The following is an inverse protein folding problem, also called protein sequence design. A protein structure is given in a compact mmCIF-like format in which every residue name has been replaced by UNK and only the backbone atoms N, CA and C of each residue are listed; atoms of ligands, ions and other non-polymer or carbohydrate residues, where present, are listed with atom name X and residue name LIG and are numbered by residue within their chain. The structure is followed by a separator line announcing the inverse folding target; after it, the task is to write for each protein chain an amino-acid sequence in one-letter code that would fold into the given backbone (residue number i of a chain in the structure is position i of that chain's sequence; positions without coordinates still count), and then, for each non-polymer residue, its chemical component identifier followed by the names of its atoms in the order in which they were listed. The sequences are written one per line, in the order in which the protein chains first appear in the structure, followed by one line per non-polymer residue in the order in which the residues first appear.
data_IF_670775093442
#
_entry.id   IF_670775093442
#
_cell.length_a   1.000
_cell.length_b   1.000
_cell.length_c   1.000
_cell.angle_alpha   90.00
_cell.angle_beta   90.00
_cell.angle_gamma   90.00
#
_symmetry.space_group_name_H-M   'P 1'
#
loop_
_entity.id
_entity.type
_entity.pdbx_description
1 polymer ?
#
# COMPACT_ATOMS: atom_id res chain seq x y z
N UNK A 1 30.81 28.59 -18.64
CA UNK A 1 29.44 28.35 -18.66
C UNK A 1 28.47 27.89 -20.12
N UNK A 2 29.32 28.60 -21.41
CA UNK A 2 28.47 28.43 -22.79
C UNK A 2 28.50 27.41 -23.19
N UNK A 3 29.29 26.65 -22.60
CA UNK A 3 29.89 25.27 -23.92
C UNK A 3 28.68 23.78 -23.58
N UNK A 4 29.09 24.18 -22.12
CA UNK A 4 27.82 23.24 -21.25
C UNK A 4 26.17 23.28 -21.73
N UNK A 5 25.72 24.31 -21.55
CA UNK A 5 24.45 24.42 -22.10
C UNK A 5 24.32 23.83 -23.78
N UNK A 6 25.64 24.24 -24.68
CA UNK A 6 24.80 23.86 -25.74
C UNK A 6 25.53 22.61 -25.79
N UNK A 7 25.81 21.55 -24.88
CA UNK A 7 26.43 19.99 -25.37
C UNK A 7 24.60 19.51 -24.88
N UNK A 8 24.44 19.83 -23.82
CA UNK A 8 22.92 19.13 -23.36
C UNK A 8 21.64 19.68 -24.18
N UNK A 9 21.50 20.53 -24.59
CA UNK A 9 21.19 21.68 -25.79
C UNK A 9 21.41 20.19 -26.90
N UNK A 10 22.11 20.08 -27.53
CA UNK A 10 22.22 18.74 -28.44
C UNK A 10 22.00 17.42 -28.01
N UNK A 11 21.82 16.95 -27.19
CA UNK A 11 21.68 15.51 -26.22
C UNK A 11 20.10 15.75 -25.85
N UNK A 12 19.27 16.85 -25.57
CA UNK A 12 18.41 16.85 -25.46
C UNK A 12 16.97 17.16 -26.91
N UNK A 13 17.85 17.66 -27.67
CA UNK A 13 17.48 18.05 -28.93
C UNK A 13 17.39 16.67 -29.54
N UNK A 14 18.56 16.26 -29.58
CA UNK A 14 18.68 14.96 -30.09
C UNK A 14 17.92 13.98 -29.84
N UNK A 15 17.51 13.50 -28.20
CA UNK A 15 17.04 12.49 -28.23
C UNK A 15 15.29 12.96 -28.62
N UNK A 16 14.43 14.10 -28.41
CA UNK A 16 13.50 14.68 -29.04
C UNK A 16 13.48 13.98 -30.52
N UNK A 17 14.33 14.52 -31.36
CA UNK A 17 14.06 13.96 -32.73
C UNK A 17 14.23 12.51 -32.67
N UNK A 18 14.79 11.92 -32.09
CA UNK A 18 15.28 10.36 -31.60
C UNK A 18 13.44 9.45 -31.74
N UNK A 19 12.75 10.18 -30.37
CA UNK A 19 11.75 9.83 -30.02
C UNK A 19 10.90 9.92 -31.23
N UNK A 20 11.04 11.42 -31.55
CA UNK A 20 9.80 11.76 -32.72
C UNK A 20 10.01 11.27 -33.86
N UNK A 21 11.10 10.55 -34.35
CA UNK A 21 11.15 9.72 -35.46
C UNK A 21 10.54 8.49 -35.36
N UNK A 22 10.77 7.75 -34.20
CA UNK A 22 9.98 6.79 -33.84
C UNK A 22 9.18 6.35 -33.77
N UNK A 23 8.30 7.27 -33.07
CA UNK A 23 7.11 7.43 -32.59
C UNK A 23 6.13 7.84 -34.27
N UNK A 24 6.72 8.88 -34.78
CA UNK A 24 6.41 8.18 -35.84
C UNK A 24 6.30 7.19 -37.21
N UNK A 25 7.09 6.19 -36.71
CA UNK A 25 7.50 4.72 -37.53
C UNK A 25 6.49 4.33 -37.18
N UNK A 26 6.12 4.10 -36.09
CA UNK A 26 5.29 2.96 -35.12
C UNK A 26 3.69 3.01 -35.59
N UNK A 27 3.47 4.95 -36.22
CA UNK A 27 1.91 5.12 -37.08
C UNK A 27 2.02 3.76 -38.21
N UNK A 28 3.22 3.71 -38.71
CA UNK A 28 3.30 3.25 -40.37
C UNK A 28 3.69 1.65 -39.78
N UNK A 29 4.13 1.09 -39.15
CA UNK A 29 4.66 -0.10 -38.73
C UNK A 29 4.58 -0.53 -37.13
N UNK A 30 3.70 -1.55 -37.01
CA UNK A 30 3.96 -2.35 -35.69
C UNK A 30 5.35 -2.57 -34.87
N UNK A 31 5.30 -2.05 -34.28
CA UNK A 31 7.27 -2.19 -33.86
C UNK A 31 7.00 -3.26 -32.73
N UNK A 32 7.97 -4.36 -32.85
CA UNK A 32 7.74 -5.71 -32.02
C UNK A 32 8.79 -4.54 -30.48
N UNK A 33 8.39 -5.47 -29.29
CA UNK A 33 8.79 -5.12 -27.89
C UNK A 33 10.41 -4.97 -27.90
N UNK A 34 10.98 -5.87 -28.65
CA UNK A 34 12.66 -6.06 -28.58
C UNK A 34 12.88 -5.35 -30.38
N UNK A 35 12.11 -4.18 -30.45
CA UNK A 35 12.75 -3.02 -31.92
C UNK A 35 12.55 -2.07 -30.52
N UNK A 36 11.81 -1.99 -29.39
CA UNK A 36 11.84 -1.20 -28.80
C UNK A 36 13.12 -1.00 -27.39
N UNK A 37 13.51 -2.41 -27.25
CA UNK A 37 14.37 -2.80 -26.41
C UNK A 37 15.97 -1.84 -26.85
N UNK A 38 15.63 -2.79 -28.02
CA UNK A 38 16.89 -2.62 -29.37
C UNK A 38 17.08 -1.06 -29.19
N UNK A 39 15.85 0.12 -29.75
CA UNK A 39 15.74 1.88 -29.57
C UNK A 39 16.35 2.06 -28.61
N UNK A 40 15.63 1.62 -27.39
CA UNK A 40 16.11 2.58 -26.15
C UNK A 40 17.63 2.77 -25.26
N UNK A 41 17.98 0.94 -25.78
CA UNK A 41 19.14 0.71 -25.79
C UNK A 41 20.22 1.26 -26.03
N UNK A 42 19.69 1.47 -27.33
CA UNK A 42 21.29 2.12 -28.52
C UNK A 42 21.05 3.45 -28.30
N UNK A 43 19.88 4.04 -27.77
CA UNK A 43 19.55 5.53 -27.70
C UNK A 43 20.61 6.06 -26.33
N UNK A 44 20.39 4.83 -25.31
CA UNK A 44 21.15 4.80 -23.72
C UNK A 44 22.65 4.83 -23.94
N UNK A 45 23.29 4.10 -24.93
CA UNK A 45 24.32 3.95 -25.34
C UNK A 45 24.97 5.07 -26.05
N UNK A 46 24.43 5.85 -27.27
CA UNK A 46 24.11 7.05 -27.64
C UNK A 46 24.53 8.20 -26.49
N UNK A 47 23.88 8.23 -25.67
CA UNK A 47 23.88 9.50 -24.52
C UNK A 47 25.13 8.91 -23.66
N UNK A 48 25.30 7.90 -23.17
CA UNK A 48 26.60 7.49 -22.67
C UNK A 48 27.91 7.58 -23.40
N UNK A 49 28.04 7.60 -25.03
CA UNK A 49 29.45 7.71 -25.32
C UNK A 49 29.41 9.37 -25.48
N UNK A 50 28.34 10.02 -25.52
CA UNK A 50 28.26 11.69 -25.17
C UNK A 50 29.12 11.96 -23.86
N UNK A 51 28.81 11.28 -22.91
CA UNK A 51 29.33 11.50 -21.74
C UNK A 51 30.83 10.56 -21.50
N UNK A 52 31.57 9.95 -22.26
CA UNK A 52 32.23 9.53 -22.36
C UNK A 52 33.39 10.21 -23.04
N UNK A 53 33.09 11.13 -23.69
CA UNK A 53 34.05 12.27 -24.35
C UNK A 53 34.13 13.38 -23.29
N UNK A 54 33.13 13.88 -23.00
CA UNK A 54 33.23 14.53 -21.87
C UNK A 54 32.61 14.69 -20.18
N UNK A 55 33.51 13.75 -19.41
CA UNK A 55 33.03 13.42 -18.32
C UNK A 55 32.62 14.47 -16.83
N UNK A 56 33.39 15.61 -17.67
CA UNK A 56 33.09 16.38 -16.54
C UNK A 56 31.24 16.85 -16.63
N UNK A 57 30.29 16.48 -17.19
CA UNK A 57 29.06 16.69 -17.77
C UNK A 57 28.33 15.40 -16.67
N UNK A 58 27.85 15.19 -15.58
CA UNK A 58 27.37 13.82 -15.17
C UNK A 58 25.75 14.07 -15.14
N UNK A 59 25.48 14.90 -15.51
CA UNK A 59 24.07 15.28 -15.76
C UNK A 59 23.04 14.60 -16.93
N UNK A 60 24.72 13.89 -17.69
CA UNK A 60 24.07 13.03 -19.02
C UNK A 60 23.95 11.71 -18.68
N UNK A 61 24.35 11.16 -17.43
CA UNK A 61 23.97 9.82 -17.17
C UNK A 61 22.92 9.13 -16.53
N UNK A 62 22.18 10.74 -16.21
CA UNK A 62 20.64 10.46 -15.90
C UNK A 62 20.07 10.17 -16.97
N UNK A 63 19.78 10.85 -18.06
CA UNK A 63 19.10 10.35 -19.20
C UNK A 63 19.34 8.64 -20.08
N UNK A 64 21.32 8.78 -19.89
CA UNK A 64 21.62 7.34 -20.43
C UNK A 64 20.71 6.20 -19.20
N UNK A 65 20.91 6.49 -17.98
CA UNK A 65 20.41 5.29 -16.92
C UNK A 65 18.82 4.99 -16.99
N UNK A 66 18.17 6.22 -17.47
CA UNK A 66 16.75 6.20 -17.35
C UNK A 66 16.55 5.14 -18.88
N UNK A 67 16.78 5.60 -20.10
CA UNK A 67 16.79 4.85 -21.03
C UNK A 67 17.25 3.39 -21.13
N UNK A 68 17.98 3.12 -20.28
CA UNK A 68 18.66 1.77 -19.76
C UNK A 68 17.72 0.69 -19.04
N UNK A 69 17.32 1.77 -17.90
CA UNK A 69 16.12 0.59 -17.13
C UNK A 69 14.75 0.83 -17.85
N UNK A 70 14.09 1.84 -18.68
CA UNK A 70 13.22 1.13 -19.37
C UNK A 70 13.64 0.25 -20.37
N UNK A 71 14.72 0.41 -20.59
CA UNK A 71 14.86 -1.01 -22.07
C UNK A 71 14.81 -2.42 -21.20
N UNK A 72 15.31 -2.00 -20.12
CA UNK A 72 15.54 -3.53 -18.99
C UNK A 72 13.93 -3.93 -18.95
N UNK A 73 13.22 -2.99 -18.41
CA UNK A 73 11.84 -2.72 -17.99
C UNK A 73 11.11 -3.30 -19.07
N UNK A 74 11.27 -3.15 -20.37
CA UNK A 74 10.54 -4.10 -21.50
C UNK A 74 11.10 -5.90 -22.04
N UNK A 75 12.19 -5.49 -21.61
CA UNK A 75 13.15 -7.13 -22.02
C UNK A 75 12.27 -8.14 -21.13
N UNK A 76 12.44 -7.33 -19.35
CA UNK A 76 11.98 -8.23 -18.73
C UNK A 76 11.18 -8.81 -18.47
N UNK A 77 9.69 -7.71 -18.70
CA UNK A 77 8.62 -8.18 -19.26
C UNK A 77 8.49 -8.83 -20.53
N UNK A 78 8.90 -9.22 -21.32
CA UNK A 78 9.12 -9.86 -22.95
C UNK A 78 9.35 -11.01 -22.45
N UNK A 79 10.52 -11.28 -21.61
CA UNK A 79 10.79 -12.43 -21.13
C UNK A 79 10.17 -13.37 -20.34
N UNK A 80 9.12 -12.49 -19.70
CA UNK A 80 7.74 -13.15 -18.53
C UNK A 80 9.04 -13.49 -16.83
N UNK A 81 9.74 -12.81 -17.19
CA UNK A 81 10.57 -12.83 -15.91
C UNK A 81 9.98 -11.78 -14.78
N UNK A 82 9.19 -10.56 -15.56
CA UNK A 82 8.33 -9.74 -14.25
C UNK A 82 6.99 -9.78 -14.86
N UNK A 83 6.14 -9.79 -13.99
CA UNK A 83 5.19 -9.60 -13.56
C UNK A 83 4.13 -9.04 -12.74
N UNK A 84 3.03 -8.56 -12.67
CA UNK A 84 2.32 -7.96 -11.86
C UNK A 84 2.67 -7.25 -11.04
N UNK A 85 2.84 -7.51 -9.75
CA UNK A 85 3.60 -6.75 -8.13
C UNK A 85 5.11 -6.82 -8.88
N UNK A 86 5.89 -7.41 -9.75
CA UNK A 86 7.09 -7.71 -9.84
C UNK A 86 7.42 -6.40 -10.83
N UNK A 87 7.00 -5.92 -11.67
CA UNK A 87 6.85 -4.44 -12.44
C UNK A 87 7.38 -3.49 -11.67
N UNK A 88 6.20 -3.31 -11.11
CA UNK A 88 6.23 -2.09 -9.69
C UNK A 88 7.24 -2.07 -9.02
N UNK A 89 7.61 -3.25 -8.61
CA UNK A 89 9.35 -3.57 -7.84
C UNK A 89 10.30 -2.88 -8.48
N UNK A 90 10.29 -3.17 -9.69
CA UNK A 90 11.60 -3.16 -10.27
C UNK A 90 11.30 -1.21 -10.55
N UNK A 91 10.43 -0.91 -11.18
CA UNK A 91 10.16 0.46 -11.27
C UNK A 91 10.45 1.55 -10.14
N UNK A 92 10.12 1.14 -9.11
CA UNK A 92 10.14 1.61 -8.01
C UNK A 92 11.94 1.77 -7.35
N UNK A 93 12.33 0.56 -7.38
CA UNK A 93 13.70 0.27 -7.22
C UNK A 93 14.59 1.02 -8.20
N UNK A 94 14.10 0.90 -9.49
CA UNK A 94 14.95 1.43 -10.20
C UNK A 94 14.87 3.16 -10.45
N UNK A 95 13.83 3.43 -10.15
CA UNK A 95 13.63 5.34 -9.31
C UNK A 95 14.84 5.92 -8.01
N UNK A 96 14.87 4.63 -7.18
CA UNK A 96 15.17 4.56 -6.08
C UNK A 96 16.90 4.77 -6.30
N UNK A 97 17.54 3.55 -6.78
CA UNK A 97 18.71 3.69 -7.14
C UNK A 97 19.45 4.89 -7.59
N UNK A 98 18.99 6.14 -8.48
CA UNK A 98 20.37 7.01 -8.97
C UNK A 98 20.17 7.97 -7.08
N UNK A 99 19.14 7.98 -6.60
CA UNK A 99 19.48 8.53 -5.30
C UNK A 99 19.96 8.06 -4.07
N UNK A 100 20.14 6.87 -4.75
CA UNK A 100 20.76 6.02 -3.52
C UNK A 100 22.00 6.11 -3.88
N UNK A 101 22.55 6.07 -4.91
CA UNK A 101 24.07 6.70 -5.68
C UNK A 101 24.18 7.41 -5.52
N UNK A 102 23.54 8.70 -5.44
CA UNK A 102 23.83 9.73 -5.08
C UNK A 102 24.28 10.32 -3.44
N UNK A 103 23.62 10.09 -2.54
CA UNK A 103 23.90 9.48 -1.35
C UNK A 103 25.19 8.63 -1.22
N UNK A 104 25.60 8.00 -1.37
CA UNK A 104 26.47 6.33 -0.95
C UNK A 104 27.94 7.71 -1.95
N UNK A 105 28.20 8.35 -3.41
CA UNK A 105 29.02 9.11 -3.57
C UNK A 105 29.47 10.72 -2.56
N UNK A 106 28.43 11.17 -1.79
CA UNK A 106 28.35 12.18 -0.99
C UNK A 106 27.36 11.82 0.14
N UNK A 107 27.70 11.26 1.08
CA UNK A 107 27.15 11.20 2.30
C UNK A 107 26.57 12.55 3.30
N UNK A 108 27.01 13.55 2.57
CA UNK A 108 26.69 15.02 3.18
C UNK A 108 24.97 15.19 2.88
N UNK A 109 24.75 14.27 1.32
CA UNK A 109 23.61 14.54 0.84
C UNK A 109 22.57 13.83 1.36
N UNK A 110 22.37 14.07 2.96
CA UNK A 110 21.16 13.42 3.22
C UNK A 110 19.51 13.46 3.01
N UNK A 111 19.58 14.40 1.97
CA UNK A 111 18.07 14.64 0.81
C UNK A 111 18.15 13.81 -0.11
N UNK A 112 18.97 13.31 -0.24
CA UNK A 112 18.45 12.13 -1.43
C UNK A 112 18.56 10.98 -0.58
N UNK A 113 18.91 10.80 0.33
CA UNK A 113 18.27 9.25 1.44
C UNK A 113 17.32 8.84 1.53
N UNK A 114 16.16 10.55 1.86
CA UNK A 114 15.03 10.36 1.97
C UNK A 114 14.02 9.70 0.65
N UNK A 115 14.33 10.07 -0.45
CA UNK A 115 13.47 9.57 -1.63
C UNK A 115 14.01 7.95 -2.11
N UNK A 116 14.83 7.92 -1.27
CA UNK A 116 15.65 6.72 -1.95
C UNK A 116 14.93 5.74 -0.96
N UNK A 117 15.02 5.86 0.32
CA UNK A 117 14.35 5.23 1.38
C UNK A 117 12.99 4.89 1.14
N UNK A 118 12.07 5.96 1.11
CA UNK A 118 11.06 5.18 0.86
C UNK A 118 10.32 5.00 -0.10
N UNK A 119 10.84 5.33 -1.35
CA UNK A 119 10.93 3.99 -2.77
C UNK A 119 10.96 2.57 -2.75
N UNK A 120 12.48 2.44 -2.03
CA UNK A 120 12.46 0.91 -1.70
C UNK A 120 11.70 0.33 -0.51
N UNK A 121 11.47 0.99 0.19
CA UNK A 121 10.61 0.54 1.48
C UNK A 121 9.06 0.53 0.53
N UNK A 122 8.67 0.91 -0.16
CA UNK A 122 7.15 1.01 -0.89
C UNK A 122 7.40 -0.35 -2.58
N UNK A 123 8.62 -0.46 -2.85
CA UNK A 123 9.43 -1.35 -3.68
C UNK A 123 9.09 -2.79 -3.16
N UNK A 124 9.75 -2.90 -1.78
CA UNK A 124 9.76 -4.24 -1.25
C UNK A 124 8.63 -4.49 -0.77
N UNK A 125 7.61 -3.75 -0.30
CA UNK A 125 6.43 -4.09 0.38
C UNK A 125 5.38 -4.58 -0.96
N UNK A 126 5.33 -4.16 -1.93
CA UNK A 126 4.96 -4.41 -3.25
C UNK A 126 5.46 -5.57 -3.33
N UNK A 127 6.68 -6.14 -3.89
CA UNK A 127 7.51 -6.96 -4.04
C UNK A 127 6.79 -8.39 -2.62
N UNK A 128 6.30 -8.33 -1.62
CA UNK A 128 6.45 -8.96 -0.90
C UNK A 128 5.38 -9.27 -0.31
N UNK A 129 4.35 -8.55 -0.97
CA UNK A 129 2.87 -8.57 -1.64
C UNK A 129 2.76 -9.76 -2.96
N UNK A 130 3.21 -9.21 -3.89
CA UNK A 130 3.26 -10.44 -5.37
C UNK A 130 3.96 -11.68 -4.21
N UNK A 131 4.93 -11.81 -3.49
CA UNK A 131 5.16 -13.11 -3.31
C UNK A 131 4.21 -13.81 -2.25
N UNK A 132 3.21 -13.38 -1.77
CA UNK A 132 2.64 -13.47 -1.11
C UNK A 132 2.82 -13.30 0.59
N UNK A 133 4.18 -12.66 0.83
CA UNK A 133 4.28 -12.57 2.16
C UNK A 133 3.73 -11.55 3.06
N UNK A 134 3.11 -10.81 2.71
CA UNK A 134 2.22 -9.52 3.08
C UNK A 134 0.99 -9.91 2.80
N UNK A 135 -0.16 -9.96 3.26
CA UNK A 135 -1.41 -9.96 3.03
C UNK A 135 -2.01 -8.23 3.95
N UNK A 136 -3.40 -8.36 3.50
CA UNK A 136 -3.86 -7.32 3.72
C UNK A 136 -4.15 -6.38 5.30
N UNK A 137 -4.01 -7.66 6.10
CA UNK A 137 -3.96 -6.89 7.23
C UNK A 137 -2.26 -6.79 8.00
N UNK A 138 -1.55 -7.84 7.09
CA UNK A 138 -0.13 -6.87 7.31
C UNK A 138 0.64 -5.67 6.59
N UNK A 139 -0.18 -5.20 5.86
CA UNK A 139 0.64 -4.09 4.92
C UNK A 139 0.55 -2.90 6.40
N UNK A 140 -0.94 -2.71 6.97
CA UNK A 140 -0.30 -1.56 7.80
C UNK A 140 0.94 -1.67 8.81
N UNK A 141 0.97 -2.99 9.16
CA UNK A 141 1.93 -2.98 9.55
C UNK A 141 3.30 -2.81 9.62
N UNK A 142 3.42 -3.34 8.02
CA UNK A 142 4.86 -2.79 7.85
C UNK A 142 4.91 -1.55 7.47
N UNK A 143 3.81 -0.46 6.89
CA UNK A 143 3.99 0.83 6.67
C UNK A 143 4.44 1.26 7.93
N UNK A 144 3.95 0.78 9.32
CA UNK A 144 3.96 1.84 10.05
C UNK A 144 5.71 1.60 10.60
N UNK A 145 5.89 0.03 10.73
CA UNK A 145 7.66 0.00 10.86
C UNK A 145 8.61 0.72 9.52
N UNK A 146 8.15 0.36 8.97
CA UNK A 146 8.81 1.35 7.35
C UNK A 146 8.85 2.58 7.88
N UNK A 147 7.50 3.98 8.47
CA UNK A 147 8.13 5.00 8.61
C UNK A 147 8.60 5.08 10.41
N UNK A 148 8.56 4.12 11.17
CA UNK A 148 9.29 3.82 12.22
C UNK A 148 11.12 3.99 12.65
N UNK A 149 11.10 3.21 11.53
CA UNK A 149 12.83 2.61 10.89
C UNK A 149 13.56 3.97 10.89
N UNK A 150 13.44 5.27 10.25
CA UNK A 150 14.20 6.61 9.96
C UNK A 150 14.39 6.90 11.20
N UNK A 151 13.27 7.24 12.39
CA UNK A 151 13.53 7.67 13.29
C UNK A 151 14.35 7.13 14.60
N UNK A 152 14.41 5.69 14.43
CA UNK A 152 14.94 4.64 15.65
C UNK A 152 16.26 5.11 15.29
N UNK A 153 16.71 5.06 13.93
CA UNK A 153 17.86 4.90 13.48
C UNK A 153 18.46 5.88 13.38
N UNK A 154 18.03 7.69 13.34
CA UNK A 154 18.44 8.91 13.93
C UNK A 154 18.71 8.60 15.17
N UNK A 155 18.01 8.20 16.11
CA UNK A 155 17.98 8.06 17.57
C UNK A 155 19.24 7.14 18.15
N UNK A 156 19.30 5.42 17.21
CA UNK A 156 20.08 4.92 17.77
C UNK A 156 21.85 5.46 17.41
N UNK A 157 21.78 6.61 16.63
CA UNK A 157 23.07 7.99 16.25
C UNK A 157 23.66 8.37 17.09
N UNK A 158 22.31 8.89 17.57
CA UNK A 158 22.57 10.26 18.36
C UNK A 158 21.61 10.13 19.56
N UNK A 159 21.48 9.11 20.70
CA UNK A 159 20.86 8.96 21.93
C UNK A 159 20.78 10.45 22.62
N UNK A 160 21.59 11.32 22.74
CA UNK A 160 21.27 12.56 23.05
C UNK A 160 20.25 13.18 22.49
N UNK A 161 19.57 12.84 21.73
CA UNK A 161 18.38 13.66 20.98
C UNK A 161 17.48 12.32 21.48
N UNK A 162 16.68 12.71 22.49
CA UNK A 162 15.65 11.92 22.69
C UNK A 162 14.29 11.74 21.44
N UNK A 163 13.75 13.23 20.68
CA UNK A 163 13.29 13.47 20.42
C UNK A 163 12.32 12.29 19.23
N UNK A 164 13.11 11.89 18.50
CA UNK A 164 12.64 10.93 17.47
C UNK A 164 12.20 9.35 17.99
N UNK A 165 12.94 9.25 19.18
CA UNK A 165 12.24 8.09 19.98
C UNK A 165 10.59 7.99 20.00
N UNK A 166 9.83 9.31 19.80
CA UNK A 166 8.36 9.29 20.44
C UNK A 166 7.87 9.05 19.04
N UNK A 167 7.88 9.88 17.75
CA UNK A 167 7.42 9.30 16.79
C UNK A 167 7.38 8.13 16.31
N UNK A 168 8.91 7.29 16.00
CA UNK A 168 9.49 6.27 15.85
C UNK A 168 8.80 4.78 16.82
N UNK A 169 8.58 5.47 18.25
CA UNK A 169 8.07 4.66 19.14
C UNK A 169 6.53 4.48 19.19
N UNK A 170 5.87 5.81 18.71
CA UNK A 170 4.43 4.94 18.51
C UNK A 170 3.88 4.89 17.33
N UNK A 171 4.63 4.51 16.45
CA UNK A 171 4.64 4.15 14.73
C UNK A 171 4.90 2.79 15.20
N UNK A 172 6.20 1.74 15.81
CA UNK A 172 6.42 0.77 16.35
C UNK A 172 4.92 0.42 17.02
N UNK A 173 4.82 0.97 17.76
CA UNK A 173 3.80 0.46 18.80
C UNK A 173 2.20 0.16 18.21
N UNK A 174 1.52 1.20 17.05
CA UNK A 174 1.58 0.70 16.65
C UNK A 174 0.86 -0.39 15.42
N UNK A 175 2.42 -0.32 14.76
CA UNK A 175 2.47 -1.46 14.21
C UNK A 175 2.50 -2.72 14.64
N UNK A 176 3.01 -2.78 15.54
CA UNK A 176 2.90 -3.88 16.96
C UNK A 176 1.66 -4.29 16.93
N UNK A 177 0.73 -3.56 17.32
CA UNK A 177 -1.00 -3.73 17.99
C UNK A 177 -1.40 -4.11 16.22
N UNK A 178 -1.12 -4.10 15.14
CA UNK A 178 -1.63 -4.38 13.62
C UNK A 178 -0.86 -6.27 13.58
N UNK A 179 0.33 -6.67 14.08
CA UNK A 179 0.76 -7.38 13.94
C UNK A 179 0.05 -8.70 14.86
N UNK A 180 -0.70 -8.27 16.08
CA UNK A 180 -0.80 -8.97 17.12
C UNK A 180 -2.27 -9.22 16.38
N UNK A 181 -3.14 -8.12 16.16
CA UNK A 181 -4.31 -8.10 15.92
C UNK A 181 -4.23 -9.25 14.48
N UNK A 182 -3.83 -9.35 13.51
CA UNK A 182 -3.86 -10.37 12.52
C UNK A 182 -3.16 -12.15 13.10
N UNK A 183 -2.21 -11.46 13.81
CA UNK A 183 -2.12 -13.18 14.91
C UNK A 183 -3.86 -13.67 15.88
N UNK A 184 -4.58 -12.55 16.30
CA UNK A 184 -5.11 -13.01 17.21
C UNK A 184 -6.78 -13.26 16.14
N UNK A 185 -6.73 -12.85 15.04
CA UNK A 185 -7.72 -12.40 14.10
C UNK A 185 -8.30 -13.63 13.77
N UNK A 186 -7.49 -15.03 13.81
CA UNK A 186 -7.72 -16.40 13.53
C UNK A 186 -8.52 -17.34 14.75
N UNK A 187 -8.45 -16.85 15.96
CA UNK A 187 -8.74 -17.42 17.58
C UNK A 187 -9.72 -16.41 17.88
N UNK A 188 -10.38 -14.72 17.48
CA UNK A 188 -11.71 -14.28 18.44
C UNK A 188 -12.63 -14.50 17.52
N UNK A 189 -12.77 -15.02 16.24
CA UNK A 189 -13.78 -15.71 15.62
C UNK A 189 -14.53 -17.45 16.48
N UNK A 190 -13.87 -17.86 17.06
CA UNK A 190 -13.85 -19.54 17.58
C UNK A 190 -14.07 -19.07 19.19
N UNK A 191 -13.23 -18.22 19.67
CA UNK A 191 -13.25 -17.75 21.21
C UNK A 191 -14.75 -17.04 21.18
N UNK A 192 -15.16 -16.05 20.34
CA UNK A 192 -16.23 -15.60 20.28
C UNK A 192 -17.39 -16.27 20.15
N UNK A 193 -18.13 -17.46 19.61
CA UNK A 193 -18.71 -18.21 19.43
C UNK A 193 -18.96 -19.28 20.58
N UNK A 194 -17.74 -19.47 21.28
CA UNK A 194 -17.58 -20.64 22.49
C UNK A 194 -18.56 -19.80 23.52
N UNK A 195 -17.99 -18.32 23.68
CA UNK A 195 -18.22 -17.32 24.46
C UNK A 195 -19.88 -17.46 24.71
N UNK A 196 -20.52 -16.85 23.43
CA UNK A 196 -21.86 -16.62 23.17
C UNK A 196 -22.33 -18.19 23.13
N UNK A 197 -21.77 -18.98 22.87
CA UNK A 197 -22.69 -20.75 23.37
C UNK A 197 -22.62 -20.76 24.68
N UNK A 198 -21.68 -20.86 25.37
CA UNK A 198 -21.49 -20.89 26.87
C UNK A 198 -22.29 -20.27 27.45
N UNK A 199 -22.47 -18.76 27.46
CA UNK A 199 -23.60 -17.60 27.61
C UNK A 199 -25.14 -18.31 27.60
N UNK A 200 -25.65 -18.36 26.26
CA UNK A 200 -26.75 -18.88 25.92
C UNK A 200 -27.15 -20.43 27.02
N UNK A 201 -25.99 -20.73 26.68
CA UNK A 201 -26.43 -22.14 27.88
C UNK A 201 -26.74 -21.76 29.17
N UNK A 202 -25.81 -21.03 30.22
CA UNK A 202 -25.93 -20.27 31.41
C UNK A 202 -27.35 -19.62 31.69
N UNK A 203 -27.81 -18.77 30.61
CA UNK A 203 -28.74 -18.15 30.62
C UNK A 203 -30.26 -18.88 30.25
N UNK A 204 -29.73 -20.18 29.68
CA UNK A 204 -31.03 -21.37 29.73
C UNK A 204 -31.12 -21.72 31.12
N UNK A 205 -30.29 -22.10 32.20
CA UNK A 205 -29.77 -22.67 33.25
C UNK A 205 -30.28 -21.35 34.29
N UNK A 206 -30.11 -20.50 34.37
CA UNK A 206 -30.39 -19.22 35.03
C UNK A 206 -31.31 -18.82 34.94
N UNK A 207 -32.42 -18.73 33.73
CA UNK A 207 -33.76 -18.38 33.66
C UNK A 207 -34.52 -19.53 33.70
N UNK A 208 -34.85 -20.03 35.23
CA UNK A 208 -35.93 -20.95 35.60
C UNK A 208 -37.23 -20.84 34.55
N UNK A 209 -37.88 -22.14 34.41
CA UNK A 209 -38.77 -21.91 33.44
C UNK A 209 -40.04 -20.54 33.51
N UNK A 210 -40.21 -20.06 32.59
CA UNK A 210 -41.48 -19.07 32.26
C UNK A 210 -42.53 -19.59 32.77
N UNK A 211 -43.14 -19.00 33.94
CA UNK A 211 -43.85 -18.85 34.87
C UNK A 211 -45.40 -19.64 33.86
N UNK A 212 -45.84 -20.64 33.72
CA UNK A 212 -46.83 -21.36 33.51
C UNK A 212 -48.21 -19.75 33.07
N UNK A 213 -48.28 -19.46 32.17
CA UNK A 213 -49.68 -19.04 31.83
C UNK A 213 -50.92 -19.61 32.04
N UNK A 214 -50.92 -20.13 33.04
CA UNK A 214 -52.12 -21.02 33.87
C UNK A 214 -52.86 -19.85 34.75
N UNK A 215 -53.86 -18.92 34.03
CA UNK A 215 -54.97 -18.54 34.73
C UNK A 215 -55.19 -17.14 34.28
N UNK A 216 -54.97 -16.83 33.03
CA UNK A 216 -56.01 -15.79 32.27
C UNK A 216 -57.42 -15.84 32.33
N UNK A 217 -58.20 -15.47 32.78
CA UNK A 217 -59.57 -15.66 33.11
C UNK A 217 -59.95 -15.47 31.14
N UNK A 218 -60.99 -16.38 31.14
CA UNK A 218 -61.17 -16.05 29.50
C UNK A 218 -61.81 -14.96 29.40
N UNK A 219 -61.85 -13.71 28.32
CA UNK A 219 -61.97 -12.50 28.17
C UNK A 219 -63.67 -13.06 27.86
N UNK A 220 -64.42 -12.53 28.32
CA UNK A 220 -66.25 -12.15 28.22
C UNK A 220 -67.28 -13.34 27.78
N UNK A 221 -67.62 -13.95 29.04
CA UNK A 221 -69.06 -14.70 28.46
C UNK A 221 -69.74 -13.62 28.27
N UNK A 222 -70.80 -13.17 26.80
CA UNK A 222 -71.56 -12.33 27.42
C UNK A 222 -72.93 -12.70 28.07
N UNK A 223 -73.11 -11.32 28.82
CA UNK A 223 -73.99 -11.62 29.77
C UNK A 223 -75.31 -12.54 29.46
N UNK A 224 -76.39 -13.19 30.32
CA UNK A 224 -77.75 -13.46 29.62
C UNK A 224 -78.73 -12.24 29.79
N UNK A 225 -78.94 -12.43 28.89
CA UNK A 225 -80.48 -11.47 28.22
C UNK A 225 -81.81 -11.80 29.07
N UNK A 226 -82.44 -10.91 29.63
CA UNK A 226 -83.72 -11.10 30.21
C UNK A 226 -83.20 -11.28 31.55
N UNK A 227 -83.57 -9.60 32.44
CA UNK A 227 -84.34 -9.57 33.29
C UNK A 227 -84.83 -8.31 33.46
N UNK A 228 -86.12 -8.66 32.56
CA UNK A 228 -87.19 -7.38 32.98
C UNK A 228 -87.58 -6.64 34.21
N UNK A 229 -87.49 -5.08 34.17
CA UNK A 229 -87.57 -5.01 35.33
C UNK A 229 -88.33 -4.29 35.51
N UNK A 230 -89.46 -4.81 36.22
CA UNK A 230 -90.82 -3.85 37.12
C UNK A 230 -90.67 -2.46 37.08
N UNK A 231 -91.53 -1.74 36.44
CA UNK A 231 -91.64 -0.11 37.09
C UNK A 231 -92.58 -0.59 37.92
N UNK A 232 -92.40 0.70 38.96
CA UNK A 232 -93.27 0.30 39.71
C UNK A 232 -94.24 2.24 39.49
N UNK A 233 -95.55 1.95 39.91
CA UNK A 233 -96.30 3.12 39.36
C UNK A 233 -96.16 4.41 40.00
N UNK A 234 -96.35 5.50 39.22
CA UNK A 234 -96.73 6.86 39.65
C UNK A 234 -97.44 7.02 40.52
N UNK A 235 -98.07 7.62 41.95
CA UNK A 235 -99.06 8.16 42.63
C UNK A 235 -98.51 9.75 42.80
N UNK A 236 -99.20 10.58 41.72
CA UNK A 236 -99.75 12.14 41.94
C UNK A 236 -99.00 12.36 42.90
#
# INVERSE_FOLDING_TARGET
MKSQTRKQALVWGGLLIFFGVITLAETFTDLSAWTWVGLLAAGGLGVFAVYLTDRSDRGLLIPAYVLWAIAGLIALITLNILRDESIATYVLTAIALPFLVAFLRDRKQWGALIPAYVLLAVGVMVGLIGAGVLNDLLVPAYVMFAIAIPFLVVYARNPKEWWPLIPGGIMAVIGLSFLIAEAAIEYIGPVAMILAGAWILVRMFTRGEPADIVGQPAPDAPAPAGAEADEPPEVT
#
